data_IF_717486167623
#
_entry.id   IF_717486167623
#
_cell.length_a   1.000
_cell.length_b   1.000
_cell.length_c   1.000
_cell.angle_alpha   90.00
_cell.angle_beta   90.00
_cell.angle_gamma   90.00
#
_symmetry.space_group_name_H-M   'P 1'
#
loop_
_entity.id
_entity.type
_entity.pdbx_description
1 polymer ?
#
# COMPACT_ATOMS: atom_id res chain seq x y z
N UNK A 1 39.96 -11.77 -14.41
CA UNK A 1 38.93 -12.43 -15.55
C UNK A 1 37.21 -12.01 -15.30
N UNK A 2 36.77 -11.66 -15.84
CA UNK A 2 35.68 -11.05 -15.29
C UNK A 2 34.67 -12.09 -15.78
N UNK A 3 33.66 -12.28 -15.02
CA UNK A 3 33.07 -13.37 -15.13
C UNK A 3 31.61 -12.57 -14.92
N UNK A 4 30.98 -12.74 -16.32
CA UNK A 4 29.06 -12.14 -16.02
C UNK A 4 28.57 -13.07 -15.30
N UNK A 5 27.57 -13.18 -14.59
CA UNK A 5 26.45 -13.51 -13.99
C UNK A 5 25.87 -13.99 -14.80
N UNK A 6 24.77 -15.37 -14.74
CA UNK A 6 24.08 -15.91 -15.50
C UNK A 6 22.77 -14.80 -15.67
N UNK A 7 21.94 -14.78 -17.15
CA UNK A 7 20.70 -14.45 -17.46
C UNK A 7 19.65 -15.01 -16.70
N UNK A 8 18.85 -13.79 -16.09
CA UNK A 8 17.88 -14.69 -15.56
C UNK A 8 16.85 -13.60 -16.45
N UNK A 9 15.96 -15.15 -16.70
CA UNK A 9 14.11 -14.21 -17.04
C UNK A 9 13.55 -13.83 -16.28
N UNK A 10 13.27 -12.58 -15.53
CA UNK A 10 12.13 -11.66 -14.91
C UNK A 10 10.93 -11.46 -15.79
N UNK A 11 9.90 -12.18 -15.36
CA UNK A 11 9.19 -12.02 -15.78
C UNK A 11 7.94 -10.90 -14.92
N UNK A 12 7.96 -10.79 -13.77
CA UNK A 12 7.51 -9.66 -12.82
C UNK A 12 8.51 -9.22 -11.62
N UNK A 13 8.57 -7.59 -11.65
CA UNK A 13 9.49 -7.42 -10.92
C UNK A 13 11.04 -6.76 -11.00
N UNK A 14 11.80 -6.47 -10.39
CA UNK A 14 12.69 -5.76 -11.22
C UNK A 14 14.64 -5.93 -10.55
N UNK A 15 15.57 -6.71 -10.98
CA UNK A 15 17.09 -7.20 -10.34
C UNK A 15 16.76 -6.09 -9.14
N UNK A 16 17.68 -7.02 -8.04
CA UNK A 16 17.51 -6.38 -6.60
C UNK A 16 18.64 -5.96 -6.78
N UNK A 17 19.46 -4.86 -6.00
CA UNK A 17 20.61 -4.39 -6.32
C UNK A 17 20.85 -3.47 -7.55
N UNK A 18 19.64 -3.19 -8.18
CA UNK A 18 19.58 -2.45 -9.08
C UNK A 18 19.51 -0.45 -8.32
N UNK A 19 20.19 -0.03 -8.84
CA UNK A 19 19.38 1.61 -8.59
C UNK A 19 18.48 2.29 -9.06
N UNK A 20 18.26 1.75 -10.38
CA UNK A 20 16.58 2.20 -10.91
C UNK A 20 15.75 0.93 -10.50
N UNK A 21 15.92 -0.17 -9.49
CA UNK A 21 14.84 -0.57 -8.82
C UNK A 21 13.72 0.49 -7.77
N UNK A 22 14.25 0.81 -7.07
CA UNK A 22 13.41 1.98 -6.27
C UNK A 22 12.35 2.77 -6.76
N UNK A 23 13.23 3.47 -7.99
CA UNK A 23 12.49 4.60 -8.88
C UNK A 23 11.66 3.53 -9.58
N UNK A 24 11.80 2.57 -10.38
CA UNK A 24 10.42 1.70 -10.74
C UNK A 24 9.44 1.30 -10.29
N UNK A 25 9.42 0.88 -8.83
CA UNK A 25 9.09 0.49 -7.96
C UNK A 25 7.69 2.24 -7.66
N UNK A 26 8.42 2.91 -7.11
CA UNK A 26 7.74 4.08 -7.06
C UNK A 26 6.68 4.69 -8.36
N UNK A 27 7.41 4.50 -9.22
CA UNK A 27 6.48 4.54 -10.77
C UNK A 27 5.52 3.58 -10.71
N UNK A 28 5.18 2.50 -10.44
CA UNK A 28 4.10 1.83 -10.20
C UNK A 28 3.56 1.81 -9.58
N UNK A 29 3.91 2.15 -8.51
CA UNK A 29 2.80 2.74 -7.37
C UNK A 29 1.95 4.09 -6.85
N UNK A 30 2.79 4.69 -8.38
CA UNK A 30 2.53 6.11 -7.60
C UNK A 30 0.55 6.06 -7.68
N UNK A 31 0.35 5.28 -8.66
CA UNK A 31 -1.29 5.97 -8.37
C UNK A 31 -2.04 4.72 -7.03
N UNK A 32 -1.57 4.27 -7.03
CA UNK A 32 -2.48 3.84 -6.20
C UNK A 32 -3.45 4.71 -4.60
N UNK A 33 -3.07 5.97 -4.66
CA UNK A 33 -3.79 7.01 -3.95
C UNK A 33 -5.22 7.15 -5.18
N UNK A 34 -5.27 6.53 -6.04
CA UNK A 34 -6.70 7.18 -7.22
C UNK A 34 -7.74 6.15 -6.85
N UNK A 35 -7.08 4.75 -5.84
CA UNK A 35 -8.26 3.81 -5.79
C UNK A 35 -9.42 4.21 -4.63
N UNK A 36 -9.04 5.33 -3.67
CA UNK A 36 -9.50 5.59 -2.45
C UNK A 36 -10.55 6.94 -2.91
N UNK A 37 -11.90 6.77 -1.93
CA UNK A 37 -13.26 7.59 -2.18
C UNK A 37 -13.20 8.49 -1.31
N UNK A 38 -12.51 8.27 -0.30
CA UNK A 38 -12.63 9.05 0.97
C UNK A 38 -11.78 9.64 1.34
N UNK A 39 -10.59 8.47 2.04
CA UNK A 39 -9.27 8.22 2.53
C UNK A 39 -8.05 8.98 2.22
N UNK A 40 -7.43 9.12 2.74
CA UNK A 40 -6.20 10.23 2.76
C UNK A 40 -4.71 8.54 2.43
N UNK A 41 -3.99 8.60 1.43
CA UNK A 41 -2.86 7.35 1.46
C UNK A 41 -1.87 8.22 1.53
N UNK A 42 -0.54 7.85 2.56
CA UNK A 42 0.83 8.52 2.61
C UNK A 42 1.17 7.09 2.30
N UNK A 43 2.46 7.26 1.67
CA UNK A 43 3.33 6.11 1.22
C UNK A 43 4.98 6.82 1.31
N UNK A 44 5.60 5.29 1.44
CA UNK A 44 6.94 5.43 1.71
C UNK A 44 7.54 4.20 1.38
N UNK A 45 8.41 3.93 0.03
CA UNK A 45 8.64 2.73 -0.12
C UNK A 45 7.30 1.60 -0.73
N UNK A 46 7.73 0.72 -0.19
CA UNK A 46 6.31 -0.45 0.12
C UNK A 46 5.23 0.03 1.39
N UNK A 47 6.00 0.61 2.34
CA UNK A 47 5.08 0.90 3.78
C UNK A 47 4.04 1.79 3.15
N UNK A 48 2.61 1.61 3.25
CA UNK A 48 1.31 2.09 3.31
C UNK A 48 0.43 2.57 4.05
N UNK A 49 0.03 3.72 4.20
CA UNK A 49 -0.91 4.05 5.49
C UNK A 49 -1.98 4.81 4.86
N UNK A 50 -3.08 4.48 5.06
CA UNK A 50 -4.24 4.86 4.92
C UNK A 50 -5.16 5.29 6.28
N UNK A 51 -5.40 6.68 6.23
CA UNK A 51 -5.76 7.97 6.97
C UNK A 51 -7.27 8.12 6.79
N UNK A 52 -8.02 8.17 8.00
CA UNK A 52 -9.48 8.47 7.88
C UNK A 52 -9.77 8.79 9.13
N UNK A 53 -10.93 10.39 8.90
CA UNK A 53 -11.33 10.81 10.17
C UNK A 53 -13.19 10.90 9.70
N UNK A 54 -13.39 11.10 10.70
CA UNK A 54 -15.32 10.90 10.93
C UNK A 54 -15.72 11.46 12.37
N UNK A 55 -17.06 12.24 12.43
CA UNK A 55 -17.44 11.73 13.41
C UNK A 55 -18.30 10.94 13.99
N UNK A 56 -18.76 10.63 13.18
CA UNK A 56 -19.20 9.08 13.30
C UNK A 56 -18.93 7.82 13.17
N UNK A 57 -18.46 7.19 14.24
CA UNK A 57 -17.89 5.67 14.03
C UNK A 57 -18.30 5.12 13.29
N UNK A 58 -19.41 4.94 12.82
CA UNK A 58 -20.12 3.44 11.88
C UNK A 58 -20.20 4.07 10.27
N UNK A 59 -19.91 5.36 10.04
CA UNK A 59 -19.37 6.52 9.04
C UNK A 59 -18.12 5.74 8.35
N UNK A 60 -17.36 6.50 9.69
CA UNK A 60 -15.53 6.36 9.83
C UNK A 60 -15.23 4.51 9.57
N UNK A 61 -16.19 3.74 10.12
CA UNK A 61 -15.69 2.52 9.64
C UNK A 61 -16.32 1.84 8.21
N UNK A 62 -17.26 2.38 8.06
CA UNK A 62 -18.05 1.57 6.51
C UNK A 62 -16.94 2.40 5.61
N UNK A 63 -16.59 3.88 5.42
CA UNK A 63 -15.65 4.26 4.90
C UNK A 63 -14.36 3.59 4.57
N UNK A 64 -13.54 3.58 5.73
CA UNK A 64 -12.73 2.40 6.05
C UNK A 64 -12.38 1.05 5.38
N UNK A 65 -13.28 0.56 5.44
CA UNK A 65 -13.82 -1.08 4.87
C UNK A 65 -14.15 -0.82 3.61
N UNK A 66 -14.99 0.20 2.79
CA UNK A 66 -14.72 0.38 1.39
C UNK A 66 -13.14 0.79 0.49
N UNK A 67 -12.61 1.56 1.22
CA UNK A 67 -11.55 2.13 0.71
C UNK A 67 -10.23 1.38 1.04
N UNK A 68 -10.29 0.67 2.30
CA UNK A 68 -8.75 -0.49 2.11
C UNK A 68 -9.22 -1.90 1.84
N UNK A 69 -9.85 -2.06 0.38
CA UNK A 69 -10.69 -2.94 -0.08
C UNK A 69 -10.43 -2.82 -1.83
N UNK A 70 -11.13 -1.29 -1.94
CA UNK A 70 -10.85 -0.62 -2.94
C UNK A 70 -8.87 -1.02 -3.33
N UNK A 71 -8.42 -0.05 -2.52
CA UNK A 71 -7.16 -0.11 -1.91
C UNK A 71 -6.08 -1.53 -2.15
N UNK A 72 -6.97 -2.49 -2.08
CA UNK A 72 -6.39 -3.88 -1.96
C UNK A 72 -6.64 -4.39 -2.84
N UNK A 73 -7.93 -3.88 -4.02
CA UNK A 73 -7.81 -4.70 -5.37
C UNK A 73 -6.94 -3.99 -5.72
N UNK A 74 -6.17 -2.96 -6.20
CA UNK A 74 -5.51 -1.76 -6.76
C UNK A 74 -4.50 -2.20 -6.56
N UNK A 75 -3.87 -2.79 -5.89
CA UNK A 75 -2.52 -3.57 -5.70
C UNK A 75 -2.26 -5.01 -6.08
N UNK A 76 -3.33 -6.11 -5.75
CA UNK A 76 -3.69 -6.78 -6.51
C UNK A 76 -3.54 -6.71 -8.35
N UNK A 77 -4.37 -5.88 -8.90
CA UNK A 77 -3.89 -5.49 -10.10
C UNK A 77 -2.38 -4.78 -10.95
N UNK A 78 -2.03 -4.92 -9.89
CA UNK A 78 -0.42 -4.33 -9.99
C UNK A 78 0.58 -5.59 -9.89
N UNK A 79 0.27 -7.03 -9.17
CA UNK A 79 0.39 -8.28 -9.02
C UNK A 79 1.49 -8.02 -7.89
N UNK A 80 1.03 -6.85 -6.76
CA UNK A 80 1.67 -6.86 -5.65
C UNK A 80 0.36 -7.46 -4.67
N UNK A 81 0.87 -7.70 -3.19
CA UNK A 81 -0.06 -8.56 -2.34
C UNK A 81 0.53 -7.71 -0.98
N UNK A 82 -0.32 -7.32 -0.69
CA UNK A 82 -0.61 -7.10 0.90
C UNK A 82 -0.14 -7.98 1.93
N UNK A 83 0.88 -7.64 2.67
CA UNK A 83 1.17 -7.97 4.10
C UNK A 83 0.19 -7.63 5.06
N UNK A 84 -0.73 -8.77 5.34
CA UNK A 84 -2.02 -9.01 6.11
C UNK A 84 -1.38 -8.98 7.69
N UNK A 85 0.13 -9.98 7.65
CA UNK A 85 0.65 -10.12 8.97
C UNK A 85 1.44 -8.80 9.77
N UNK A 86 1.61 -7.64 8.73
CA UNK A 86 2.18 -6.52 9.07
C UNK A 86 1.59 -5.09 9.10
N UNK A 87 0.07 -5.55 8.60
CA UNK A 87 -0.63 -4.68 8.80
C UNK A 87 -1.13 -4.50 9.54
N UNK A 88 -1.79 -3.16 10.31
CA UNK A 88 -1.94 -3.27 11.27
C UNK A 88 -3.33 -1.48 11.28
N UNK A 89 -4.43 -1.55 12.55
CA UNK A 89 -5.09 -0.46 12.65
C UNK A 89 -5.07 0.36 13.55
N UNK A 90 -4.65 1.27 13.41
CA UNK A 90 -4.68 2.33 14.37
C UNK A 90 -5.58 3.61 14.64
N UNK A 91 -7.07 3.45 15.89
CA UNK A 91 -7.63 3.61 15.91
C UNK A 91 -7.48 5.06 16.88
N UNK A 92 -7.94 5.98 17.06
CA UNK A 92 -8.07 7.20 17.57
C UNK A 92 -9.37 7.70 18.36
N UNK A 93 -9.74 8.30 19.67
CA UNK A 93 -11.07 8.16 20.06
C UNK A 93 -10.61 9.48 21.41
N UNK A 94 -11.50 10.92 21.10
CA UNK A 94 -11.07 11.72 22.01
C UNK A 94 -11.89 11.40 23.32
N UNK A 95 -12.74 10.17 23.31
CA UNK A 95 -13.55 9.69 24.20
C UNK A 95 -13.03 8.08 24.89
N UNK A 96 -12.23 8.24 26.39
CA UNK A 96 -12.15 7.03 26.37
C UNK A 96 -12.76 5.85 27.14
N UNK A 97 -13.35 4.95 26.52
CA UNK A 97 -14.19 3.60 26.61
C UNK A 97 -15.03 3.09 25.54
N UNK A 98 -15.19 3.66 24.28
CA UNK A 98 -16.29 3.55 23.23
C UNK A 98 -15.46 2.72 22.04
N UNK A 99 -14.38 1.63 22.59
CA UNK A 99 -13.31 0.68 21.77
C UNK A 99 -14.96 -0.09 21.29
#
# INVERSE_FOLDING_TARGET
SNKFSEQIHLNYGVPQGSILSPILFLVCVNDVGSSLLQGKLVQYADDTTLCFSNKSKSILEQQTFVDINNCVQHFSSLNLKVNSSKSSILSFTLRPGES
#
